data_IF_394144086048
#
_entry.id   IF_394144086048
#
_cell.length_a   1.000
_cell.length_b   1.000
_cell.length_c   1.000
_cell.angle_alpha   90.00
_cell.angle_beta   90.00
_cell.angle_gamma   90.00
#
_symmetry.space_group_name_H-M   'P 1'
#
loop_
_entity.id
_entity.type
_entity.pdbx_description
1 polymer ?
#
# COMPACT_ATOMS: atom_id res chain seq x y z
N UNK A 1 49.97 -40.49 -6.34
CA UNK A 1 50.27 -39.54 -5.60
C UNK A 1 49.21 -38.51 -5.40
N UNK A 2 48.39 -38.78 -4.53
CA UNK A 2 46.66 -38.19 -4.46
C UNK A 2 46.59 -36.66 -3.75
N UNK A 3 46.65 -35.42 -4.12
CA UNK A 3 46.62 -34.27 -3.49
C UNK A 3 45.28 -34.32 -2.84
N UNK A 4 45.27 -34.20 -1.50
CA UNK A 4 44.29 -34.11 -0.94
C UNK A 4 44.58 -32.58 -0.51
N UNK A 5 43.25 -31.85 -1.33
CA UNK A 5 43.26 -30.34 -1.04
C UNK A 5 42.35 -30.27 0.59
N UNK A 6 43.26 -30.23 1.52
CA UNK A 6 42.52 -30.12 2.43
C UNK A 6 42.36 -28.50 2.14
N UNK A 7 40.67 -28.46 2.69
CA UNK A 7 40.09 -27.17 3.06
C UNK A 7 40.67 -26.24 4.34
N UNK A 8 41.35 -25.03 4.62
CA UNK A 8 41.58 -24.92 5.71
C UNK A 8 40.28 -24.44 6.59
N UNK A 9 40.05 -25.47 7.47
CA UNK A 9 39.41 -25.09 9.03
C UNK A 9 39.41 -23.81 9.68
N UNK A 10 38.43 -23.02 9.27
CA UNK A 10 38.37 -21.75 10.25
C UNK A 10 38.79 -22.03 12.02
N UNK A 11 39.67 -21.44 12.24
CA UNK A 11 40.09 -21.60 13.89
C UNK A 11 39.40 -20.41 14.13
N UNK A 12 38.25 -21.09 15.11
CA UNK A 12 37.93 -20.34 16.56
C UNK A 12 37.75 -19.36 16.94
N UNK A 13 37.12 -18.74 17.19
CA UNK A 13 36.35 -17.22 17.73
C UNK A 13 35.10 -17.19 18.09
N UNK A 14 34.16 -18.68 18.35
CA UNK A 14 32.55 -17.91 17.39
C UNK A 14 31.99 -17.85 16.02
N UNK A 15 30.82 -19.19 15.66
CA UNK A 15 30.83 -19.61 14.45
C UNK A 15 30.46 -18.00 13.50
N UNK A 16 31.11 -17.22 13.64
CA UNK A 16 30.50 -15.66 12.73
C UNK A 16 31.73 -15.37 11.79
N UNK A 17 31.71 -15.60 10.71
CA UNK A 17 32.67 -14.94 9.44
C UNK A 17 32.43 -13.34 9.48
N UNK A 18 33.31 -12.63 8.99
CA UNK A 18 33.24 -11.24 8.03
C UNK A 18 32.18 -11.20 7.19
N UNK A 19 31.55 -9.99 7.73
CA UNK A 19 30.45 -9.74 6.44
C UNK A 19 29.06 -10.88 7.36
N UNK A 20 28.95 -11.56 8.34
CA UNK A 20 27.82 -12.30 8.80
C UNK A 20 27.44 -11.47 9.51
N UNK A 21 25.39 -11.43 9.41
CA UNK A 21 24.88 -10.53 10.07
C UNK A 21 23.95 -10.96 10.91
N UNK A 22 23.91 -10.83 11.83
CA UNK A 22 22.80 -11.14 13.16
C UNK A 22 21.99 -10.53 13.62
N UNK A 23 20.86 -10.68 14.19
CA UNK A 23 19.88 -9.84 15.10
C UNK A 23 21.05 -9.61 16.39
N UNK A 24 20.68 -8.72 17.13
CA UNK A 24 21.05 -7.90 18.44
C UNK A 24 19.77 -7.26 19.25
N UNK A 25 19.93 -7.65 20.44
CA UNK A 25 18.57 -7.91 21.41
C UNK A 25 18.95 -6.74 21.91
N UNK A 26 20.21 -5.69 22.95
CA UNK A 26 20.47 -5.12 23.08
C UNK A 26 20.01 -3.71 23.09
N UNK A 27 20.94 -2.81 23.46
CA UNK A 27 21.21 -1.15 23.03
C UNK A 27 22.36 -1.22 21.66
N UNK A 28 21.85 -0.05 21.00
CA UNK A 28 22.88 0.36 19.93
C UNK A 28 24.76 0.58 20.77
N UNK A 29 24.44 1.01 22.07
CA UNK A 29 25.84 1.00 22.81
C UNK A 29 26.67 -0.16 23.09
N UNK A 30 25.76 -1.19 23.38
CA UNK A 30 25.91 -2.85 23.96
C UNK A 30 26.43 -3.47 22.19
N UNK A 31 26.73 -2.36 21.30
CA UNK A 31 26.60 -3.43 20.12
C UNK A 31 28.54 -4.27 20.39
N UNK A 32 28.78 -5.58 20.34
CA UNK A 32 30.08 -6.17 21.07
C UNK A 32 31.17 -5.69 20.13
N UNK A 33 32.59 -5.53 20.83
CA UNK A 33 33.15 -5.97 20.04
C UNK A 33 34.24 -6.50 18.60
N UNK A 34 34.29 -6.23 17.35
CA UNK A 34 34.13 -6.70 16.12
C UNK A 34 33.11 -7.03 15.49
N UNK A 35 31.59 -6.18 16.15
CA UNK A 35 30.71 -5.74 15.10
C UNK A 35 30.37 -4.45 14.79
N UNK A 36 29.22 -4.19 14.26
CA UNK A 36 28.94 -2.94 14.03
C UNK A 36 27.46 -2.46 13.13
N UNK A 37 26.71 -1.26 13.48
CA UNK A 37 25.65 -1.49 12.81
C UNK A 37 25.36 -1.42 11.70
N UNK A 38 24.33 -2.16 10.98
CA UNK A 38 23.88 -2.43 9.62
C UNK A 38 23.64 -1.16 8.97
N UNK A 39 23.90 0.37 9.12
CA UNK A 39 23.53 1.73 8.83
C UNK A 39 24.22 1.64 7.58
N UNK A 40 24.23 1.10 6.57
CA UNK A 40 25.05 1.64 5.33
C UNK A 40 26.99 2.34 5.80
N UNK A 41 27.22 2.44 6.88
CA UNK A 41 28.39 2.52 7.14
C UNK A 41 29.53 1.55 7.14
N UNK A 42 30.75 1.82 6.62
CA UNK A 42 31.27 0.41 6.58
C UNK A 42 31.46 -0.79 6.05
N UNK A 43 30.52 -0.74 4.75
CA UNK A 43 30.22 -1.16 3.87
C UNK A 43 28.90 -2.50 4.63
N UNK A 44 28.62 -1.83 5.43
CA UNK A 44 27.00 -2.70 5.96
C UNK A 44 25.68 -2.23 4.75
N UNK A 45 24.84 -3.61 4.68
CA UNK A 45 23.57 -2.74 4.31
C UNK A 45 22.54 -1.79 5.40
N UNK A 46 22.20 -1.01 4.87
CA UNK A 46 21.16 0.08 5.42
C UNK A 46 20.08 -0.46 5.90
N UNK A 47 20.26 -1.15 7.19
CA UNK A 47 18.65 -1.84 7.81
C UNK A 47 18.33 -1.11 8.59
N UNK A 48 18.76 0.30 9.15
CA UNK A 48 17.93 0.53 10.13
C UNK A 48 16.86 1.31 9.42
N UNK A 49 15.43 1.41 10.59
CA UNK A 49 14.07 1.39 9.88
C UNK A 49 13.61 1.12 8.84
N UNK A 50 13.99 -0.61 8.54
CA UNK A 50 13.80 -1.24 7.44
C UNK A 50 13.50 -2.87 7.92
N UNK A 51 12.52 -3.25 6.91
CA UNK A 51 11.88 -4.33 6.90
C UNK A 51 12.63 -4.88 6.23
N UNK A 52 13.08 -6.74 6.32
CA UNK A 52 13.79 -7.33 5.91
C UNK A 52 12.88 -8.46 4.52
N UNK A 53 13.93 -8.32 3.36
CA UNK A 53 13.25 -9.54 3.00
C UNK A 53 14.15 -10.18 1.76
N UNK A 54 13.83 -11.54 1.79
CA UNK A 54 14.95 -12.58 0.71
C UNK A 54 14.94 -11.63 -0.42
N UNK A 55 16.14 -11.41 -0.83
CA UNK A 55 17.12 -10.74 -2.39
C UNK A 55 16.80 -12.49 -3.04
N UNK A 56 16.79 -12.19 -4.30
CA UNK A 56 17.63 -13.11 -5.78
C UNK A 56 16.47 -14.11 -6.53
N UNK A 57 15.09 -12.97 -6.86
CA UNK A 57 14.23 -12.79 -7.70
C UNK A 57 13.91 -11.32 -7.99
N UNK A 58 12.83 -10.64 -7.37
CA UNK A 58 12.59 -9.80 -7.58
C UNK A 58 13.50 -8.40 -7.07
N UNK A 59 14.14 -8.68 -5.72
CA UNK A 59 14.94 -8.28 -5.31
C UNK A 59 16.03 -8.40 -5.55
N UNK A 60 17.18 -7.25 -5.63
CA UNK A 60 18.33 -7.33 -5.47
C UNK A 60 18.50 -7.48 -4.09
N UNK A 61 20.43 -8.04 -3.81
CA UNK A 61 21.04 -7.49 -2.52
C UNK A 61 21.12 -6.26 -2.14
N UNK A 62 20.88 -5.71 -1.19
CA UNK A 62 20.83 -4.46 -0.56
C UNK A 62 19.84 -3.40 -1.14
N UNK A 63 19.25 -3.96 -1.98
CA UNK A 63 18.02 -3.06 -2.62
C UNK A 63 16.73 -2.47 -1.38
N UNK A 64 16.91 -0.97 -1.40
CA UNK A 64 16.16 -0.44 -0.70
C UNK A 64 14.65 -0.26 -1.38
N UNK A 65 14.12 -0.43 -0.62
CA UNK A 65 12.13 -0.20 -1.44
C UNK A 65 11.53 -0.14 0.08
N UNK A 66 10.53 0.33 -0.36
CA UNK A 66 9.09 0.75 0.51
C UNK A 66 8.87 1.85 0.42
N UNK A 67 8.31 2.31 1.31
CA UNK A 67 7.88 3.90 2.14
C UNK A 67 6.98 3.35 3.24
N UNK A 68 7.45 4.78 4.28
CA UNK A 68 6.61 4.84 5.42
C UNK A 68 5.44 5.37 5.03
N UNK A 69 5.38 6.00 4.35
CA UNK A 69 3.94 7.06 3.63
C UNK A 69 3.79 7.09 2.24
N UNK A 70 2.48 6.32 1.96
CA UNK A 70 2.20 6.36 0.46
C UNK A 70 0.79 7.31 -0.18
N UNK A 71 1.26 7.92 -0.98
CA UNK A 71 0.44 9.09 -1.13
C UNK A 71 -0.14 8.45 -2.52
N UNK A 72 -1.88 8.64 -2.51
CA UNK A 72 -2.68 8.26 -3.74
C UNK A 72 -2.92 9.53 -4.62
N UNK A 73 -2.50 9.87 -5.75
CA UNK A 73 -3.02 11.18 -6.78
C UNK A 73 -4.39 10.88 -6.52
N UNK A 74 -5.02 12.25 -7.09
CA UNK A 74 -6.30 12.49 -7.12
C UNK A 74 -6.83 11.27 -7.99
N UNK A 75 -7.94 10.70 -7.78
CA UNK A 75 -8.50 10.34 -8.56
C UNK A 75 -10.11 10.89 -9.29
N UNK A 76 -10.28 11.02 -10.53
CA UNK A 76 -11.29 11.69 -10.65
C UNK A 76 -11.93 10.44 -11.38
N UNK A 77 -13.49 9.48 -11.03
CA UNK A 77 -13.87 8.62 -11.37
C UNK A 77 -14.56 8.86 -12.95
N UNK A 78 -14.19 7.92 -13.76
CA UNK A 78 -14.15 7.76 -14.77
C UNK A 78 -15.84 7.11 -14.96
N UNK A 79 -16.61 7.29 -16.08
CA UNK A 79 -17.90 6.18 -16.50
C UNK A 79 -17.45 4.85 -16.39
N UNK A 80 -16.27 4.26 -16.84
CA UNK A 80 -16.35 2.67 -16.53
C UNK A 80 -15.76 2.18 -15.27
N UNK A 81 -15.90 3.63 -14.14
CA UNK A 81 -15.64 2.77 -12.94
C UNK A 81 -16.98 2.96 -12.29
N UNK A 82 -17.84 3.80 -12.66
CA UNK A 82 -19.37 3.58 -12.56
C UNK A 82 -19.98 2.29 -12.36
N UNK A 83 -20.36 1.35 -11.55
CA UNK A 83 -21.44 0.40 -11.30
C UNK A 83 -22.34 0.57 -12.29
N UNK A 84 -23.09 -0.44 -12.79
CA UNK A 84 -24.68 -0.16 -13.53
C UNK A 84 -25.31 0.43 -12.75
N UNK A 85 -26.37 1.18 -12.96
CA UNK A 85 -27.43 1.84 -12.24
C UNK A 85 -28.66 2.32 -13.76
N UNK A 86 -29.59 2.31 -12.63
CA UNK A 86 -30.74 2.87 -12.81
C UNK A 86 -31.71 3.65 -11.90
N UNK A 87 -32.55 4.91 -12.26
CA UNK A 87 -33.51 5.17 -11.52
C UNK A 87 -34.88 5.09 -12.73
N UNK A 88 -36.38 4.91 -11.63
CA UNK A 88 -37.26 4.21 -12.32
C UNK A 88 -38.10 5.48 -11.64
N UNK A 89 -38.21 7.19 -12.14
CA UNK A 89 -39.03 8.17 -11.55
C UNK A 89 -40.45 7.89 -12.39
N UNK A 90 -41.41 7.77 -12.01
CA UNK A 90 -42.71 7.99 -12.56
C UNK A 90 -43.50 9.38 -11.95
N UNK A 91 -43.63 10.26 -13.02
CA UNK A 91 -44.50 11.38 -13.08
C UNK A 91 -45.95 11.23 -13.61
N UNK A 92 -47.02 11.78 -12.80
CA UNK A 92 -48.69 11.95 -13.03
C UNK A 92 -48.70 13.14 -13.17
N UNK A 93 -48.89 13.62 -14.91
CA UNK A 93 -49.33 14.91 -15.30
C UNK A 93 -50.64 14.82 -15.12
N UNK A 94 -51.28 16.31 -14.40
CA UNK A 94 -52.85 16.31 -14.43
C UNK A 94 -52.82 17.49 -15.36
N UNK A 95 -53.59 17.16 -16.61
CA UNK A 95 -53.74 17.89 -17.02
C UNK A 95 -55.35 18.49 -17.18
N UNK A 96 -55.39 20.03 -16.22
CA UNK A 96 -56.77 21.01 -15.86
C UNK A 96 -57.07 21.21 -17.24
N UNK A 97 -58.22 20.53 -17.76
CA UNK A 97 -59.27 21.12 -19.09
C UNK A 97 -59.86 22.43 -18.44
N UNK A 98 -59.31 23.65 -18.98
CA UNK A 98 -59.61 25.24 -18.86
C UNK A 98 -60.79 25.30 -18.80
N UNK A 99 -61.51 24.74 -17.76
CA UNK A 99 -63.01 25.06 -17.08
C UNK A 99 -63.53 24.53 -15.72
N UNK A 100 -63.89 25.73 -15.31
CA UNK A 100 -64.93 25.23 -13.99
C UNK A 100 -65.78 24.50 -13.59
N UNK A 101 -66.12 23.58 -14.00
CA UNK A 101 -67.12 22.76 -14.47
C UNK A 101 -67.05 21.34 -13.34
N UNK A 102 -67.72 20.98 -12.35
CA UNK A 102 -68.00 19.83 -11.88
C UNK A 102 -67.86 18.67 -12.27
N UNK A 103 -67.21 18.20 -12.91
CA UNK A 103 -67.34 16.73 -13.46
C UNK A 103 -66.05 15.74 -13.36
N UNK A 104 -66.15 14.80 -12.74
CA UNK A 104 -65.00 13.93 -12.48
C UNK A 104 -63.97 13.84 -13.40
N UNK A 105 -62.46 14.19 -13.32
CA UNK A 105 -61.89 14.20 -14.21
C UNK A 105 -61.32 13.19 -14.51
N UNK A 106 -61.70 12.46 -15.88
CA UNK A 106 -61.16 11.67 -16.45
C UNK A 106 -59.81 11.15 -16.61
N UNK A 107 -59.05 10.49 -16.02
CA UNK A 107 -57.53 10.65 -15.55
C UNK A 107 -57.26 9.64 -16.83
N UNK A 108 -56.99 10.61 -17.84
CA UNK A 108 -55.75 9.77 -18.98
C UNK A 108 -54.55 9.76 -17.93
N UNK A 109 -53.98 8.75 -17.54
CA UNK A 109 -52.66 9.00 -16.88
C UNK A 109 -51.61 9.06 -18.55
N UNK A 110 -51.60 9.54 -18.60
CA UNK A 110 -50.21 9.93 -19.89
C UNK A 110 -48.86 9.17 -18.85
N UNK A 111 -48.31 8.40 -18.87
CA UNK A 111 -46.89 7.94 -18.28
C UNK A 111 -45.77 9.10 -18.60
N UNK A 112 -45.50 9.69 -18.13
CA UNK A 112 -44.12 10.49 -18.68
C UNK A 112 -42.83 10.08 -17.88
N UNK A 113 -41.61 9.16 -18.48
CA UNK A 113 -40.14 9.01 -18.14
C UNK A 113 -39.62 9.86 -17.91
N UNK A 114 -38.87 9.98 -17.11
CA UNK A 114 -37.60 11.41 -16.46
C UNK A 114 -36.65 11.01 -16.39
N UNK A 115 -35.64 10.88 -16.77
CA UNK A 115 -34.17 10.93 -16.01
C UNK A 115 -34.20 11.90 -15.10
N UNK A 116 -33.36 11.73 -14.11
CA UNK A 116 -32.93 12.01 -13.16
C UNK A 116 -31.19 12.95 -13.64
N UNK A 117 -31.48 14.32 -12.98
CA UNK A 117 -29.57 14.83 -13.72
C UNK A 117 -28.84 14.22 -12.94
N UNK A 118 -27.20 13.85 -13.06
CA UNK A 118 -26.19 13.94 -12.62
C UNK A 118 -25.75 14.71 -11.50
N UNK A 119 -25.80 13.78 -10.44
CA UNK A 119 -25.46 14.77 -9.27
C UNK A 119 -24.32 14.83 -8.40
N UNK A 120 -23.57 15.47 -8.39
CA UNK A 120 -22.34 15.33 -7.65
C UNK A 120 -20.72 15.82 -8.85
N UNK A 121 -20.21 16.67 -8.83
CA UNK A 121 -19.42 17.33 -9.73
C UNK A 121 -18.43 16.23 -10.17
N UNK A 122 -17.92 15.18 -9.74
CA UNK A 122 -17.27 14.06 -9.65
C UNK A 122 -15.85 14.74 -9.32
N UNK A 123 -15.44 15.58 -8.80
CA UNK A 123 -14.55 16.66 -7.94
C UNK A 123 -13.18 15.31 -7.90
N UNK A 124 -12.33 15.09 -8.53
CA UNK A 124 -11.30 14.15 -7.91
C UNK A 124 -11.02 14.45 -6.40
N UNK A 125 -10.73 13.69 -5.40
CA UNK A 125 -10.16 13.33 -4.14
C UNK A 125 -9.10 12.30 -4.24
N UNK A 126 -8.15 12.89 -3.06
CA UNK A 126 -7.30 11.98 -2.70
C UNK A 126 -7.09 11.63 -0.89
N UNK A 127 -6.47 10.53 -0.78
CA UNK A 127 -6.48 10.18 0.65
C UNK A 127 -5.31 10.38 1.70
N UNK A 128 -4.69 11.56 0.94
CA UNK A 128 -3.44 12.48 1.17
C UNK A 128 -2.16 11.41 1.24
N UNK A 129 -1.69 12.31 2.41
CA UNK A 129 -0.32 10.82 3.04
C UNK A 129 -0.93 9.36 3.89
N UNK A 130 -0.91 8.16 3.41
CA UNK A 130 -1.55 7.18 4.39
C UNK A 130 -0.12 6.50 4.57
N UNK A 131 -0.05 6.37 6.41
CA UNK A 131 1.19 5.53 6.68
C UNK A 131 0.45 3.88 5.90
N UNK A 132 1.29 3.31 5.46
CA UNK A 132 1.79 1.96 5.07
C UNK A 132 2.09 1.36 6.01
N UNK A 133 3.11 1.46 6.96
CA UNK A 133 3.59 0.59 8.14
C UNK A 133 2.80 -0.87 8.45
N UNK A 134 3.28 -2.03 8.64
CA UNK A 134 2.47 -2.52 9.30
C UNK A 134 3.01 -2.79 10.66
N UNK A 135 2.40 -3.18 11.37
CA UNK A 135 2.43 -3.67 13.14
C UNK A 135 3.84 -4.52 13.26
N UNK A 136 4.62 -3.86 13.34
CA UNK A 136 6.12 -4.64 13.56
C UNK A 136 6.86 -4.31 14.94
N UNK A 137 7.85 -5.01 15.13
CA UNK A 137 8.87 -4.89 16.05
C UNK A 137 10.41 -4.87 15.49
N UNK A 138 11.15 -3.27 16.19
CA UNK A 138 12.22 -3.07 15.98
C UNK A 138 13.29 -4.30 16.39
N UNK A 139 14.11 -4.91 15.82
CA UNK A 139 15.50 -5.35 16.42
C UNK A 139 16.81 -4.49 15.71
N UNK A 140 17.50 -4.89 16.81
CA UNK A 140 19.18 -4.42 15.61
C UNK A 140 19.96 -4.91 14.85
N UNK A 141 19.98 -4.70 13.93
CA UNK A 141 20.88 -5.59 13.32
C UNK A 141 22.69 -4.92 12.79
N UNK A 142 22.92 -6.32 13.07
CA UNK A 142 24.76 -6.21 13.37
C UNK A 142 25.06 -6.38 12.40
N UNK A 143 26.46 -6.24 11.71
CA UNK A 143 27.48 -7.08 11.00
C UNK A 143 28.71 -7.87 11.56
N UNK A 144 29.31 -8.67 11.52
CA UNK A 144 30.68 -9.33 12.47
C UNK A 144 31.38 -8.07 11.04
N UNK A 145 32.60 -7.57 11.65
CA UNK A 145 33.56 -7.29 10.95
C UNK A 145 34.77 -8.00 10.69
#
# INVERSE_FOLDING_TARGET
>A
MLLVVINPQKSGGGGYESGHIRIHNGTIADIPEGWVLCDGANGTPPMVDRAVVGAGAQYQPAQCFGADNQMTQGHTLSIDEMPSHNHREASLNFLEPGGSGTSQAKVKSQYSFQYTQHSGGNEPHDHGNVDVRQKSIALIWIMKL
#
